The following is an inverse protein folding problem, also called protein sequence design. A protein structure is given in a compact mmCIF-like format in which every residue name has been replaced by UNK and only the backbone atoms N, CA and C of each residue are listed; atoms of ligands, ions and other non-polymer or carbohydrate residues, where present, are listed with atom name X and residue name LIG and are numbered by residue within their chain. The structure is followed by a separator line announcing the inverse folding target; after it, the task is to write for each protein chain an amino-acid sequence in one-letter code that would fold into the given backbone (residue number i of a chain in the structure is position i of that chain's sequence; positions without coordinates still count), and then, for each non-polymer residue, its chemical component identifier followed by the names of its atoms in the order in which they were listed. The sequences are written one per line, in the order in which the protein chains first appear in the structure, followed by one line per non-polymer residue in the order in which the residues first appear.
data_IF_631096922486
#
_entry.id   IF_631096922486
#
_cell.length_a   1.000
_cell.length_b   1.000
_cell.length_c   1.000
_cell.angle_alpha   90.00
_cell.angle_beta   90.00
_cell.angle_gamma   90.00
#
_symmetry.space_group_name_H-M   'P 1'
#
loop_
_entity.id
_entity.type
_entity.pdbx_description
1 polymer ?
#
# COMPACT_ATOMS: atom_id res chain seq x y z
N UNK A 1 25.93 -17.56 -6.98
CA UNK A 1 24.60 -16.43 -7.15
C UNK A 1 23.87 -16.94 -5.99
N UNK A 2 23.46 -16.49 -5.00
CA UNK A 2 22.37 -17.45 -3.41
C UNK A 2 21.11 -17.13 -3.76
N UNK A 3 20.42 -18.18 -3.52
CA UNK A 3 18.89 -17.73 -3.32
C UNK A 3 18.10 -17.00 -2.64
N UNK A 4 18.89 -16.20 -1.47
CA UNK A 4 18.57 -15.41 -0.98
C UNK A 4 18.66 -14.26 -1.58
N UNK A 5 20.11 -13.62 -2.36
CA UNK A 5 20.84 -12.83 -3.11
C UNK A 5 19.29 -12.53 -4.30
N UNK A 6 19.01 -13.27 -5.05
CA UNK A 6 18.34 -13.40 -6.08
C UNK A 6 16.72 -13.01 -5.44
N UNK A 7 16.14 -13.61 -4.08
CA UNK A 7 15.04 -12.93 -3.62
C UNK A 7 15.39 -11.23 -3.09
N UNK A 8 16.30 -11.07 -2.56
CA UNK A 8 16.36 -9.85 -2.34
C UNK A 8 16.26 -8.54 -3.38
N UNK A 9 16.84 -9.12 -4.70
CA UNK A 9 16.78 -8.10 -5.80
C UNK A 9 15.68 -8.16 -6.29
N UNK A 10 14.48 -9.65 -6.35
CA UNK A 10 12.97 -9.54 -6.76
C UNK A 10 12.05 -8.06 -5.95
N UNK A 11 12.35 -7.96 -4.36
CA UNK A 11 11.91 -7.37 -3.66
C UNK A 11 12.08 -6.13 -3.98
N UNK A 12 13.37 -5.63 -4.26
CA UNK A 12 14.23 -4.41 -4.14
C UNK A 12 13.72 -4.07 -5.99
N UNK A 13 13.33 -4.70 -6.87
CA UNK A 13 13.37 -4.30 -8.28
C UNK A 13 12.47 -2.79 -8.92
N UNK A 14 11.95 -2.31 -7.52
CA UNK A 14 11.36 -0.56 -7.97
C UNK A 14 12.97 0.12 -7.44
N UNK A 15 13.53 -0.61 -7.20
CA UNK A 15 14.77 0.57 -7.14
C UNK A 15 15.89 0.57 -7.76
N UNK A 16 16.24 -1.12 -7.91
CA UNK A 16 17.23 -1.49 -9.01
C UNK A 16 17.16 -1.35 -10.31
N UNK A 17 15.70 -1.51 -11.11
CA UNK A 17 15.47 -0.82 -12.64
C UNK A 17 14.36 -0.54 -12.48
N UNK A 18 13.39 -0.29 -11.59
CA UNK A 18 12.26 0.58 -12.11
C UNK A 18 12.17 1.94 -12.29
N UNK A 19 13.12 2.92 -11.18
CA UNK A 19 13.08 4.00 -10.57
C UNK A 19 13.94 4.45 -11.90
N UNK A 20 15.16 4.10 -12.61
CA UNK A 20 15.35 4.29 -13.58
C UNK A 20 14.64 4.66 -14.76
N UNK A 21 13.51 4.36 -14.69
CA UNK A 21 12.66 4.06 -16.20
C UNK A 21 12.11 5.00 -15.95
N UNK A 22 12.28 6.16 -14.81
CA UNK A 22 11.05 7.26 -14.32
C UNK A 22 9.92 7.38 -14.98
N UNK A 23 9.14 6.02 -15.11
CA UNK A 23 8.01 6.30 -15.37
C UNK A 23 6.85 6.72 -14.39
N UNK A 24 7.23 6.57 -13.50
CA UNK A 24 6.14 6.62 -12.10
C UNK A 24 6.62 8.21 -11.82
N UNK A 25 5.13 8.50 -11.21
CA UNK A 25 5.57 10.31 -11.13
C UNK A 25 5.23 10.34 -9.67
N UNK A 26 5.79 11.30 -8.91
CA UNK A 26 5.33 11.81 -7.47
C UNK A 26 3.85 11.91 -7.29
N UNK A 27 3.22 11.31 -6.44
CA UNK A 27 2.01 11.42 -5.76
C UNK A 27 2.00 12.59 -4.17
N UNK A 28 1.29 13.63 -4.53
CA UNK A 28 1.78 15.05 -3.20
C UNK A 28 0.64 14.74 -3.06
N UNK A 29 0.27 15.66 -1.62
CA UNK A 29 -0.82 15.78 -0.36
C UNK A 29 -0.19 16.91 0.32
N UNK A 30 -1.09 17.83 0.32
CA UNK A 30 -0.70 18.94 0.96
C UNK A 30 1.28 19.25 0.74
N UNK A 31 2.20 19.50 -0.43
CA UNK A 31 3.12 19.71 -0.74
C UNK A 31 4.12 18.68 -0.30
N UNK A 32 3.43 17.20 0.52
CA UNK A 32 4.40 16.46 0.67
C UNK A 32 3.94 14.82 -0.42
N UNK A 33 5.15 14.26 -0.79
CA UNK A 33 5.17 12.93 -1.71
C UNK A 33 4.66 12.16 -0.72
N UNK A 34 3.86 11.23 -0.69
CA UNK A 34 3.27 10.42 -0.14
C UNK A 34 3.01 9.09 -0.73
N UNK A 35 3.58 8.60 -2.27
CA UNK A 35 3.79 8.06 -2.71
C UNK A 35 3.91 7.89 -4.33
N UNK A 36 3.58 7.31 -5.43
CA UNK A 36 4.29 7.11 -6.68
C UNK A 36 3.16 6.73 -7.35
N UNK A 37 3.03 7.16 -8.71
CA UNK A 37 2.07 6.77 -9.22
C UNK A 37 2.03 6.38 -10.82
N UNK A 38 1.37 5.20 -11.44
CA UNK A 38 2.11 4.69 -12.88
C UNK A 38 1.00 5.01 -13.85
N UNK A 39 1.93 5.53 -14.64
CA UNK A 39 1.22 6.08 -15.87
C UNK A 39 -0.46 5.40 -16.43
N UNK A 40 -0.60 4.17 -16.21
CA UNK A 40 -1.81 3.75 -15.91
C UNK A 40 -2.74 3.80 -15.00
N UNK A 41 -2.38 4.66 -14.17
CA UNK A 41 -3.47 4.90 -13.05
C UNK A 41 -3.51 6.67 -13.47
N UNK A 42 -2.37 7.16 -13.77
CA UNK A 42 -2.63 8.77 -14.31
C UNK A 42 -3.76 8.89 -14.90
N UNK A 43 -3.35 8.03 -15.94
CA UNK A 43 -4.83 7.80 -17.19
C UNK A 43 -6.40 7.87 -16.85
N UNK A 44 -6.44 7.17 -15.52
CA UNK A 44 -7.49 7.04 -14.40
C UNK A 44 -7.69 8.61 -14.14
N UNK A 45 -6.86 8.68 -13.69
CA UNK A 45 -7.42 10.23 -12.27
C UNK A 45 -7.14 11.49 -13.28
N UNK A 46 -6.93 11.71 -14.07
CA UNK A 46 -7.61 12.70 -15.22
C UNK A 46 -8.74 12.71 -15.37
N UNK A 47 -9.68 11.83 -15.61
CA UNK A 47 -10.76 11.48 -15.06
C UNK A 47 -11.84 12.65 -14.12
N UNK A 48 -10.76 12.43 -12.90
CA UNK A 48 -11.19 13.17 -11.70
C UNK A 48 -10.74 14.49 -11.57
N UNK A 49 -10.59 15.23 -12.20
CA UNK A 49 -9.91 16.83 -12.03
C UNK A 49 -10.13 17.42 -11.03
N UNK A 50 -11.17 17.53 -10.21
CA UNK A 50 -12.05 18.03 -9.24
C UNK A 50 -11.57 17.20 -7.95
N UNK A 51 -10.67 16.22 -8.20
CA UNK A 51 -9.67 15.57 -6.97
C UNK A 51 -8.78 15.71 -7.21
N UNK A 52 -7.60 15.45 -8.47
CA UNK A 52 -6.45 15.11 -8.72
C UNK A 52 -5.93 16.27 -9.64
N UNK A 53 -5.04 16.83 -9.48
CA UNK A 53 -4.46 18.15 -10.40
C UNK A 53 -3.23 17.66 -10.92
N UNK A 54 -3.45 16.74 -11.82
CA UNK A 54 -1.98 15.98 -12.83
C UNK A 54 -1.59 16.79 -13.69
N UNK A 55 0.17 17.47 -12.73
CA UNK A 55 1.21 17.71 -14.20
C UNK A 55 2.55 17.19 -14.71
N UNK A 56 3.11 17.20 -15.21
CA UNK A 56 4.14 16.96 -16.34
C UNK A 56 5.40 16.21 -15.24
N UNK A 57 5.23 16.70 -14.40
CA UNK A 57 6.13 16.14 -13.11
C UNK A 57 5.54 15.41 -11.88
N UNK A 58 4.06 16.23 -11.71
CA UNK A 58 3.64 14.84 -10.44
C UNK A 58 2.09 15.30 -10.55
N UNK A 59 1.68 14.20 -9.54
CA UNK A 59 -0.01 14.44 -9.12
C UNK A 59 0.20 14.82 -8.09
N UNK A 60 -0.95 16.02 -7.75
CA UNK A 60 -1.24 16.90 -6.77
C UNK A 60 -2.94 16.26 -6.34
N UNK A 61 -3.35 15.81 -4.92
CA UNK A 61 -4.48 15.71 -4.37
C UNK A 61 -4.99 17.57 -4.53
N UNK A 62 -6.26 18.12 -4.71
CA UNK A 62 -6.48 19.04 -4.76
C UNK A 62 -6.35 19.94 -3.60
N UNK A 63 -5.68 20.96 -3.46
CA UNK A 63 -4.95 21.67 -2.46
C UNK A 63 -6.02 22.60 -2.30
N UNK A 64 -7.22 22.67 -2.58
CA UNK A 64 -8.16 23.16 -1.78
C UNK A 64 -8.41 22.32 -0.70
N UNK A 65 -8.35 21.26 -0.42
CA UNK A 65 -9.04 19.92 1.02
C UNK A 65 -7.99 20.38 1.77
N UNK A 66 -9.05 21.04 3.29
CA UNK A 66 -8.72 21.47 4.22
C UNK A 66 -7.77 20.77 4.98
N UNK A 67 -8.87 19.72 5.53
CA UNK A 67 -8.41 18.66 6.70
C UNK A 67 -8.50 17.45 6.01
N UNK A 68 -7.60 16.44 7.07
CA UNK A 68 -8.01 15.08 6.72
C UNK A 68 -8.89 14.23 6.21
N UNK A 69 -10.03 14.55 6.86
CA UNK A 69 -11.51 14.12 6.71
C UNK A 69 -12.17 14.02 5.27
N UNK A 70 -11.65 15.75 4.67
CA UNK A 70 -12.20 16.09 3.41
C UNK A 70 -11.12 16.00 2.27
N UNK A 71 -9.78 14.98 2.65
CA UNK A 71 -9.20 14.77 1.67
C UNK A 71 -9.24 13.26 1.30
N UNK A 72 -9.34 12.42 2.58
CA UNK A 72 -10.22 11.08 2.86
C UNK A 72 -11.39 10.61 2.01
N UNK A 73 -12.51 11.47 2.72
CA UNK A 73 -14.20 11.10 1.86
C UNK A 73 -13.64 11.64 0.14
N UNK A 74 -13.10 12.69 -0.09
CA UNK A 74 -12.79 12.60 -1.51
C UNK A 74 -11.94 11.61 -2.63
N UNK A 75 -11.13 11.26 -1.80
CA UNK A 75 -10.38 10.22 -2.15
C UNK A 75 -11.13 8.90 -2.15
N UNK A 76 -11.79 8.06 -1.02
CA UNK A 76 -12.54 7.09 -1.29
C UNK A 76 -13.41 7.20 -2.00
N UNK A 77 -14.37 8.58 -2.68
CA UNK A 77 -15.56 8.48 -3.47
C UNK A 77 -14.96 8.29 -4.80
N UNK A 78 -13.68 8.83 -5.43
CA UNK A 78 -12.84 8.64 -6.82
C UNK A 78 -12.75 6.91 -6.64
N UNK A 79 -12.02 6.32 -5.64
CA UNK A 79 -11.82 5.04 -5.43
C UNK A 79 -12.65 3.57 -5.83
N UNK A 80 -14.27 4.78 -4.81
CA UNK A 80 -15.50 3.30 -4.56
C UNK A 80 -16.06 3.38 -6.28
N UNK A 81 -16.16 4.76 -7.02
CA UNK A 81 -16.45 4.57 -8.42
C UNK A 81 -15.42 3.99 -9.06
N UNK A 82 -14.18 3.91 -9.09
CA UNK A 82 -13.23 2.58 -9.62
C UNK A 82 -13.19 1.27 -9.70
N UNK A 83 -13.89 0.86 -7.95
CA UNK A 83 -13.95 0.02 -7.80
C UNK A 83 -15.34 -0.53 -8.34
N UNK A 84 -16.73 -0.07 -8.64
CA UNK A 84 -18.12 -0.69 -9.24
C UNK A 84 -18.08 -0.68 -10.52
N UNK A 85 -16.97 0.28 -10.98
CA UNK A 85 -16.69 -0.10 -12.58
C UNK A 85 -15.57 -0.96 -13.17
N UNK A 86 -15.00 -1.90 -11.83
CA UNK A 86 -14.17 -3.16 -12.27
C UNK A 86 -13.12 -2.26 -12.79
N UNK A 87 -12.60 -0.85 -12.41
CA UNK A 87 -11.28 -0.22 -13.53
C UNK A 87 -9.62 -1.46 -13.03
N UNK A 88 -9.85 -1.37 -12.05
CA UNK A 88 -8.65 -2.26 -11.34
C UNK A 88 -8.95 -2.95 -10.47
N UNK A 89 -8.18 -4.57 -11.13
CA UNK A 89 -8.30 -6.45 -9.89
C UNK A 89 -8.06 -6.21 -8.98
N UNK A 90 -7.25 -4.89 -7.76
CA UNK A 90 -6.90 -4.62 -6.87
C UNK A 90 -7.84 -4.14 -5.88
N UNK A 91 -8.99 -3.46 -6.52
CA UNK A 91 -10.49 -2.93 -5.55
C UNK A 91 -11.37 -3.84 -5.49
N UNK A 92 -11.18 -5.04 -6.58
CA UNK A 92 -12.36 -6.07 -5.92
C UNK A 92 -11.24 -6.91 -4.34
N UNK A 93 -10.55 -6.35 -4.01
CA UNK A 93 -10.06 -7.06 -2.47
C UNK A 93 -10.16 -6.05 -1.39
N UNK A 94 -11.43 -5.30 -1.67
CA UNK A 94 -11.60 -4.40 -0.72
C UNK A 94 -12.21 -4.76 0.15
N UNK A 95 -11.95 -4.37 2.07
CA UNK A 95 -12.02 -4.63 3.22
C UNK A 95 -12.83 -3.51 3.97
N UNK A 96 -12.85 -2.54 3.58
CA UNK A 96 -13.66 -1.74 4.54
C UNK A 96 -12.57 -1.05 5.98
N UNK A 97 -11.11 -1.22 5.42
CA UNK A 97 -10.05 -1.40 6.21
C UNK A 97 -8.87 -0.37 5.52
N UNK A 98 -9.13 0.91 6.14
CA UNK A 98 -8.01 1.59 5.56
C UNK A 98 -6.46 2.01 6.72
N UNK A 99 -5.37 2.33 5.60
CA UNK A 99 -4.62 2.63 5.91
C UNK A 99 -4.49 4.07 5.98
N UNK A 100 -3.56 4.89 6.89
CA UNK A 100 -3.27 5.76 7.13
C UNK A 100 -1.88 6.44 5.89
N UNK A 101 -1.95 7.50 5.65
CA UNK A 101 -1.20 7.71 4.57
C UNK A 101 -0.37 8.82 4.97
N UNK A 102 0.93 8.45 4.98
CA UNK A 102 2.13 8.95 5.81
C UNK A 102 3.20 9.20 5.16
N UNK A 103 4.31 10.62 5.13
CA UNK A 103 5.61 10.46 4.87
C UNK A 103 6.04 9.47 5.49
N UNK A 104 6.44 9.19 6.79
CA UNK A 104 6.60 8.39 7.19
C UNK A 104 6.52 7.69 8.85
N UNK A 105 6.76 6.51 8.95
CA UNK A 105 5.91 5.94 10.09
C UNK A 105 4.74 6.69 11.42
N UNK A 106 6.12 8.19 12.08
CA UNK A 106 6.01 8.84 13.08
C UNK A 106 5.41 10.19 12.63
N UNK A 107 4.98 10.26 11.43
CA UNK A 107 4.46 11.26 11.23
C UNK A 107 2.59 11.66 11.28
N UNK A 108 2.10 12.78 11.11
CA UNK A 108 0.76 12.54 10.77
C UNK A 108 0.53 12.03 10.01
N UNK A 109 -1.25 11.63 10.04
CA UNK A 109 -1.51 10.80 9.08
C UNK A 109 -2.35 12.42 8.52
N UNK A 110 -2.01 12.41 6.50
CA UNK A 110 -1.93 13.27 5.58
C UNK A 110 -3.74 13.11 5.22
N UNK A 111 -3.64 11.40 5.14
CA UNK A 111 -5.38 11.14 4.89
C UNK A 111 -5.31 9.54 5.13
N UNK A 112 -6.55 8.74 5.21
CA UNK A 112 -6.52 8.07 5.01
C UNK A 112 -7.34 6.86 3.48
N UNK A 113 -6.77 5.39 3.42
CA UNK A 113 -6.99 5.09 1.78
C UNK A 113 -7.55 3.54 2.05
N UNK A 114 -7.99 3.62 1.58
CA UNK A 114 -8.84 2.06 1.41
C UNK A 114 -7.11 0.95 1.18
N UNK A 115 -7.15 -0.23 2.10
CA UNK A 115 -5.67 -0.79 1.85
C UNK A 115 -5.63 -1.48 0.28
N UNK A 116 -6.68 -1.83 -0.25
CA UNK A 116 -6.16 -2.91 -1.61
C UNK A 116 -6.16 -1.44 -2.76
N UNK A 117 -6.67 -0.16 -2.21
CA UNK A 117 -6.16 1.04 -3.36
C UNK A 117 -4.82 1.03 -2.92
N UNK A 118 -4.39 1.16 -2.12
CA UNK A 118 -2.70 1.52 -1.09
C UNK A 118 -1.63 1.66 -2.33
N UNK A 119 -1.55 0.29 -3.21
CA UNK A 119 -0.49 -0.68 -3.90
C UNK A 119 -0.79 0.37 -5.33
N UNK A 120 -2.00 0.89 -5.96
CA UNK A 120 -1.98 1.78 -7.24
C UNK A 120 -1.61 3.26 -7.10
N UNK A 121 -1.85 3.92 -5.66
CA UNK A 121 -0.91 5.11 -5.68
C UNK A 121 0.49 5.10 -4.81
N UNK A 122 1.22 4.13 -4.97
CA UNK A 122 2.22 3.54 -4.28
C UNK A 122 2.76 3.86 -2.71
N UNK A 123 1.56 3.90 -2.14
CA UNK A 123 1.60 4.30 -0.65
C UNK A 123 2.83 3.25 0.06
N UNK A 124 3.30 3.94 1.09
CA UNK A 124 4.32 3.46 2.50
C UNK A 124 3.34 2.46 3.27
N UNK A 125 3.35 1.61 2.94
CA UNK A 125 2.46 0.68 3.87
C UNK A 125 3.10 -0.27 5.33
N UNK A 126 2.26 0.01 6.60
CA UNK A 126 3.13 -0.30 7.65
C UNK A 126 2.78 -1.67 7.99
N UNK A 127 3.53 -2.43 8.88
CA UNK A 127 2.52 -3.71 9.29
C UNK A 127 3.66 -4.39 10.22
N UNK A 128 3.18 -5.37 11.16
CA UNK A 128 3.45 -5.88 12.77
C UNK A 128 3.56 -7.34 11.84
N UNK A 129 4.93 -8.07 12.05
CA UNK A 129 5.21 -9.65 12.12
C UNK A 129 6.23 -10.24 13.23
N UNK A 130 5.31 -11.06 14.10
CA UNK A 130 5.99 -11.88 14.91
C UNK A 130 6.24 -13.01 14.86
N UNK A 131 7.60 -13.27 15.22
CA UNK A 131 8.27 -14.55 15.12
C UNK A 131 8.25 -15.56 16.19
N UNK A 132 7.04 -16.39 16.35
CA UNK A 132 7.09 -17.30 17.37
C UNK A 132 8.21 -18.40 17.53
N UNK A 133 8.69 -18.74 18.56
CA UNK A 133 9.75 -19.75 18.45
C UNK A 133 9.86 -20.49 20.04
N UNK A 134 9.90 -21.62 20.13
CA UNK A 134 10.09 -22.24 21.35
C UNK A 134 11.72 -23.39 21.25
N UNK A 135 12.02 -23.41 22.52
CA UNK A 135 13.12 -24.39 22.59
C UNK A 135 12.58 -25.92 22.92
N UNK A 136 12.43 -26.83 22.27
CA UNK A 136 12.03 -28.23 22.21
C UNK A 136 13.36 -28.92 22.95
N UNK A 137 12.71 -30.00 23.76
CA UNK A 137 13.74 -30.38 24.77
C UNK A 137 14.70 -31.74 23.69
N UNK A 138 14.18 -32.53 22.51
CA UNK A 138 14.29 -33.32 21.68
C UNK A 138 15.42 -32.42 20.63
N UNK A 139 14.20 -31.67 20.05
CA UNK A 139 14.32 -30.62 18.40
C UNK A 139 14.85 -29.67 18.66
N UNK A 140 15.47 -29.07 19.93
CA UNK A 140 16.33 -27.82 19.61
C UNK A 140 15.14 -26.46 19.26
N UNK A 141 15.93 -25.71 18.70
CA UNK A 141 15.00 -24.63 17.83
C UNK A 141 13.83 -24.73 17.29
N UNK A 142 12.23 -24.83 17.63
CA UNK A 142 11.58 -24.62 16.70
C UNK A 142 11.01 -23.07 16.68
N UNK A 143 10.85 -23.20 15.29
CA UNK A 143 9.81 -21.47 14.53
C UNK A 143 8.52 -22.11 14.79
N UNK A 144 6.99 -20.99 15.13
CA UNK A 144 5.71 -21.05 14.42
C UNK A 144 5.68 -20.59 12.89
N UNK A 145 5.20 -21.11 12.55
CA UNK A 145 4.79 -21.13 11.03
C UNK A 145 3.35 -21.39 10.62
N UNK A 146 2.43 -19.99 10.05
CA UNK A 146 0.83 -20.42 10.04
C UNK A 146 0.97 -20.93 8.41
N UNK A 147 -0.01 -21.37 8.07
CA UNK A 147 -0.41 -21.39 6.35
C UNK A 147 -1.88 -20.76 6.41
N UNK A 148 -1.75 -19.71 5.35
CA UNK A 148 -2.75 -18.67 5.26
C UNK A 148 -4.17 -19.53 5.11
N UNK A 149 -5.51 -19.28 5.48
CA UNK A 149 -6.39 -19.80 4.82
C UNK A 149 -6.43 -19.59 3.22
N UNK A 150 -7.44 -20.32 2.48
CA UNK A 150 -7.81 -20.75 1.26
C UNK A 150 -8.25 -19.63 0.77
N UNK A 151 -9.08 -18.88 1.74
CA UNK A 151 -10.69 -17.50 1.58
C UNK A 151 -9.38 -16.55 1.38
N UNK A 152 -8.03 -16.42 1.66
CA UNK A 152 -7.19 -15.32 1.94
C UNK A 152 -7.74 -14.61 0.68
N UNK A 153 -7.75 -13.22 0.38
CA UNK A 153 -7.86 -12.39 -0.32
C UNK A 153 -6.25 -12.33 -1.08
N UNK A 154 -5.47 -12.40 -0.64
CA UNK A 154 -3.55 -12.26 -0.84
C UNK A 154 -3.28 -13.50 -0.43
N UNK A 155 -2.25 -13.91 -1.54
CA UNK A 155 -1.62 -15.14 -1.17
C UNK A 155 -2.03 -16.68 -0.48
N UNK A 156 -3.65 -16.84 -0.79
CA UNK A 156 -4.19 -17.81 -0.27
C UNK A 156 -2.94 -19.42 -0.29
N UNK A 157 -2.96 -20.13 0.89
CA UNK A 157 -2.70 -21.87 1.39
C UNK A 157 -0.93 -20.75 1.49
N UNK A 158 -0.47 -19.93 1.21
CA UNK A 158 1.20 -20.09 1.23
C UNK A 158 1.55 -19.80 2.35
N UNK A 159 2.64 -20.32 2.91
CA UNK A 159 3.37 -20.11 4.66
C UNK A 159 3.68 -18.90 4.85
N UNK A 160 3.45 -18.15 6.25
CA UNK A 160 3.59 -17.47 6.71
C UNK A 160 4.23 -17.05 7.86
N UNK A 161 4.53 -16.44 8.26
CA UNK A 161 5.19 -15.70 9.97
C UNK A 161 3.81 -16.36 10.95
N UNK A 162 4.53 -16.88 12.44
CA UNK A 162 3.58 -16.94 13.28
C UNK A 162 2.19 -16.15 13.23
N UNK A 163 2.49 -14.47 13.49
CA UNK A 163 1.52 -13.41 13.33
C UNK A 163 1.79 -12.41 12.06
N UNK A 164 1.44 -11.69 11.58
CA UNK A 164 1.72 -10.75 10.20
C UNK A 164 0.19 -10.08 10.26
N UNK A 165 0.04 -8.64 10.01
CA UNK A 165 -0.85 -8.21 10.04
C UNK A 165 -0.32 -6.57 10.02
N UNK A 166 -1.42 -5.87 9.12
CA UNK A 166 -1.04 -4.62 8.27
C UNK A 166 -1.77 -3.82 9.71
N UNK A 167 -1.25 -2.66 9.72
CA UNK A 167 -1.56 -1.01 10.41
C UNK A 167 -2.85 -0.16 9.67
N UNK A 168 -3.69 -0.44 10.44
CA UNK A 168 -4.82 0.38 9.93
C UNK A 168 -5.02 1.79 10.81
N UNK A 169 -5.15 2.61 9.85
CA UNK A 169 -5.95 3.40 10.65
C UNK A 169 -6.21 3.55 12.16
N UNK A 170 -6.21 4.34 13.18
CA UNK A 170 -6.70 3.96 14.63
C UNK A 170 -5.91 2.96 15.19
N UNK A 171 -5.48 2.11 14.52
CA UNK A 171 -4.45 0.79 15.19
C UNK A 171 -2.69 1.36 15.48
N UNK A 172 -2.76 1.05 17.11
CA UNK A 172 -1.64 1.58 17.69
C UNK A 172 -0.69 -0.14 18.06
N UNK A 173 0.72 0.16 17.75
CA UNK A 173 1.31 -0.79 18.31
C UNK A 173 1.59 0.24 20.20
#
# INVERSE_FOLDING_TARGET
MSRFFKLSQKFNCFYLTGLKKQECKPFIVEGFQVGLLRPDIMKQLLKYPEVFIVHSGSVELNPAFRDYQERSSKVAQVLQELRDNDVFVTLKGWRDECYDVRTVFNSSGLLEMERSATCLFGIRQYGVSINGFVRHPVKGLCIWFQKRAATKQTWPGKWDNMVSGGLAVNTGI
#
